data_IF_107713688988
#
_entry.id   IF_107713688988
#
_cell.length_a   1.000
_cell.length_b   1.000
_cell.length_c   1.000
_cell.angle_alpha   90.00
_cell.angle_beta   90.00
_cell.angle_gamma   90.00
#
_symmetry.space_group_name_H-M   'P 1'
#
loop_
_entity.id
_entity.type
_entity.pdbx_description
1 polymer ?
#
# COMPACT_ATOMS: atom_id res chain seq x y z
N UNK A 1 14.39 26.52 -6.30
CA UNK A 1 14.67 26.57 -5.12
C UNK A 1 14.46 25.26 -4.38
N UNK A 2 16.04 24.45 -4.46
CA UNK A 2 16.11 22.89 -3.64
C UNK A 2 16.37 23.05 -2.43
N UNK A 3 15.43 22.46 -1.84
CA UNK A 3 15.40 22.57 -0.21
C UNK A 3 16.75 21.89 0.20
N UNK A 4 17.37 22.38 1.00
CA UNK A 4 18.69 21.57 1.77
C UNK A 4 18.67 21.05 2.86
N UNK A 5 17.05 21.13 3.70
CA UNK A 5 17.19 20.02 4.87
C UNK A 5 15.26 20.16 4.94
N UNK A 6 14.66 18.81 5.33
CA UNK A 6 13.56 18.73 5.80
C UNK A 6 12.96 19.60 7.07
N UNK A 7 14.13 19.95 7.86
CA UNK A 7 14.32 20.50 9.09
C UNK A 7 13.20 21.27 9.18
N UNK A 8 13.45 22.43 8.90
CA UNK A 8 12.08 23.45 9.01
C UNK A 8 10.73 23.03 8.59
N UNK A 9 10.41 22.19 7.73
CA UNK A 9 9.31 21.39 7.38
C UNK A 9 8.59 20.66 8.41
N UNK A 10 9.73 19.57 9.41
CA UNK A 10 9.31 19.21 10.25
C UNK A 10 8.86 20.18 11.58
N UNK A 11 9.72 20.96 11.63
CA UNK A 11 9.14 22.19 12.72
C UNK A 11 7.90 22.19 12.59
N UNK A 12 7.11 22.79 11.60
CA UNK A 12 5.75 22.65 11.20
C UNK A 12 5.01 22.10 11.66
N UNK A 13 5.13 20.71 11.83
CA UNK A 13 4.57 19.44 12.28
C UNK A 13 4.17 19.82 13.83
N UNK A 14 5.36 20.80 14.05
CA UNK A 14 4.80 20.91 15.82
C UNK A 14 3.59 21.90 16.38
N UNK A 15 3.99 22.55 15.32
CA UNK A 15 2.82 24.17 15.24
C UNK A 15 1.65 23.53 15.55
N UNK A 16 0.71 24.69 17.04
CA UNK A 16 -0.42 23.97 17.19
C UNK A 16 -1.43 23.93 16.06
N UNK A 17 -1.19 24.66 14.71
CA UNK A 17 -2.10 25.07 13.73
C UNK A 17 -2.57 24.17 12.63
N UNK A 18 -3.71 23.68 12.66
CA UNK A 18 -4.06 22.10 11.90
C UNK A 18 -3.15 22.25 9.92
N UNK A 19 -3.74 23.94 9.53
CA UNK A 19 -3.52 23.93 8.08
C UNK A 19 -1.67 24.17 8.37
N UNK A 20 -0.81 24.00 9.25
CA UNK A 20 0.76 24.03 9.14
C UNK A 20 1.03 22.94 8.55
N UNK A 21 0.32 21.77 9.93
CA UNK A 21 0.48 20.63 9.72
C UNK A 21 0.14 19.89 8.15
N UNK A 22 -1.38 19.74 7.97
CA UNK A 22 -1.69 19.94 6.38
C UNK A 22 -0.25 20.19 5.17
N UNK A 23 -0.09 21.35 5.56
CA UNK A 23 0.72 22.16 4.24
C UNK A 23 2.29 21.37 4.71
N UNK A 24 2.20 21.03 5.50
CA UNK A 24 3.67 20.25 6.14
C UNK A 24 3.77 19.00 5.53
N UNK A 25 2.59 18.15 5.90
CA UNK A 25 2.47 16.65 5.25
C UNK A 25 2.69 16.81 4.04
N UNK A 26 2.27 17.49 3.17
CA UNK A 26 1.95 17.98 1.74
C UNK A 26 3.26 17.96 0.92
N UNK A 27 3.69 18.99 1.27
CA UNK A 27 5.32 19.32 1.39
C UNK A 27 6.27 17.96 1.41
N UNK A 28 6.44 16.96 2.72
CA UNK A 28 7.20 16.11 3.04
C UNK A 28 6.71 14.80 2.12
N UNK A 29 5.61 14.86 1.74
CA UNK A 29 4.77 13.57 0.40
C UNK A 29 5.96 13.86 -0.76
N UNK A 30 6.46 15.01 -1.29
CA UNK A 30 7.03 15.29 -2.05
C UNK A 30 8.81 15.48 -1.96
N UNK A 31 8.75 15.42 -0.49
CA UNK A 31 10.60 15.29 -0.45
C UNK A 31 10.74 14.09 0.11
N UNK A 32 9.80 13.28 0.46
CA UNK A 32 10.34 11.80 0.77
C UNK A 32 11.06 11.32 0.67
N UNK A 33 11.30 10.95 -0.69
CA UNK A 33 12.26 9.94 -1.22
C UNK A 33 13.68 10.66 -1.32
N UNK A 34 14.11 12.40 -1.25
CA UNK A 34 15.61 12.34 -0.97
C UNK A 34 15.68 12.86 0.43
N UNK A 35 15.10 13.01 1.60
CA UNK A 35 15.02 13.19 2.67
C UNK A 35 14.73 12.41 3.69
N UNK A 36 14.30 11.19 3.45
CA UNK A 36 13.81 10.04 4.20
C UNK A 36 14.29 9.59 5.14
N UNK A 37 15.97 10.15 5.91
CA UNK A 37 16.62 9.98 6.59
C UNK A 37 16.39 10.88 7.78
N UNK A 38 16.19 12.27 7.29
CA UNK A 38 15.90 13.30 8.30
C UNK A 38 14.37 13.34 8.53
N UNK A 39 13.31 12.49 7.73
CA UNK A 39 11.99 12.47 8.05
C UNK A 39 11.62 11.50 9.07
N UNK A 40 13.13 10.00 9.55
CA UNK A 40 12.59 9.24 9.58
C UNK A 40 13.02 9.25 11.17
N UNK A 41 13.81 10.30 11.53
CA UNK A 41 13.85 10.83 12.81
C UNK A 41 12.67 11.74 13.41
N UNK A 42 11.73 11.96 12.73
CA UNK A 42 10.57 12.29 12.96
C UNK A 42 9.35 11.81 12.70
N UNK A 43 9.41 10.51 12.87
CA UNK A 43 8.35 9.65 12.33
C UNK A 43 7.53 9.62 13.38
N UNK A 44 7.48 9.64 14.33
CA UNK A 44 6.68 9.69 15.79
C UNK A 44 5.62 10.59 15.72
N UNK A 45 6.09 11.83 14.73
CA UNK A 45 5.05 12.54 15.20
C UNK A 45 3.81 13.12 13.82
N UNK A 46 4.58 12.30 12.96
CA UNK A 46 4.07 11.64 12.18
C UNK A 46 2.58 10.52 12.21
N UNK A 47 3.00 9.42 13.01
CA UNK A 47 2.54 8.73 13.67
C UNK A 47 1.23 9.03 14.79
N UNK A 48 1.31 9.92 15.13
CA UNK A 48 1.17 10.61 16.26
C UNK A 48 -0.29 11.65 15.59
N UNK A 49 -0.07 11.62 14.34
CA UNK A 49 -0.58 12.59 13.70
C UNK A 49 -1.93 11.83 12.72
N UNK A 50 -1.16 10.81 12.60
CA UNK A 50 -2.27 9.73 11.91
C UNK A 50 -3.25 9.20 12.63
N UNK A 51 -2.72 8.77 14.62
CA UNK A 51 -3.71 8.16 15.15
C UNK A 51 -4.66 9.66 15.33
N UNK A 52 -4.76 10.47 15.24
CA UNK A 52 -5.70 11.53 15.56
C UNK A 52 -6.73 11.75 14.81
N UNK A 53 -8.04 10.94 14.43
CA UNK A 53 -8.86 11.06 14.08
C UNK A 53 -9.71 12.32 14.03
N UNK A 54 -9.12 13.46 14.65
CA UNK A 54 -9.84 14.57 14.25
C UNK A 54 -8.99 15.28 13.44
N UNK A 55 -8.31 15.08 13.05
CA UNK A 55 -7.25 15.68 11.74
C UNK A 55 -7.44 15.14 10.55
N UNK A 56 -8.06 15.92 9.34
CA UNK A 56 -9.10 15.72 8.14
C UNK A 56 -7.66 15.31 7.13
N UNK A 57 -6.78 15.14 7.45
CA UNK A 57 -5.82 14.78 6.90
C UNK A 57 -4.76 13.72 7.06
N UNK A 58 -5.31 12.96 8.15
CA UNK A 58 -4.86 11.60 8.34
C UNK A 58 -4.20 10.61 8.02
N UNK A 59 -5.02 10.53 6.57
CA UNK A 59 -4.82 9.88 5.65
C UNK A 59 -3.15 10.07 4.78
N UNK A 60 -3.28 11.43 4.77
CA UNK A 60 -1.90 11.69 4.02
C UNK A 60 -0.68 11.60 4.91
N UNK A 61 -0.72 11.50 6.43
CA UNK A 61 0.35 11.31 7.52
C UNK A 61 0.37 10.07 7.38
N UNK A 62 -0.43 8.97 7.05
CA UNK A 62 -0.25 7.55 6.60
C UNK A 62 0.57 7.63 5.74
N UNK A 63 0.26 7.99 4.28
CA UNK A 63 0.65 8.12 3.50
C UNK A 63 2.02 8.01 3.29
N UNK A 64 2.61 9.58 3.78
CA UNK A 64 4.13 9.81 4.05
C UNK A 64 4.51 8.91 5.23
N UNK A 65 3.80 8.39 6.60
CA UNK A 65 4.83 7.69 7.28
C UNK A 65 5.14 5.99 6.55
N UNK A 66 4.22 5.48 5.08
CA UNK A 66 4.37 4.20 4.90
C UNK A 66 5.53 4.29 3.47
N UNK A 67 5.65 5.83 3.32
CA UNK A 67 6.92 5.93 2.25
C UNK A 67 8.25 6.20 3.29
N UNK A 68 7.75 6.92 4.38
CA UNK A 68 9.25 6.14 5.23
C UNK A 68 9.42 5.13 5.23
N UNK A 69 8.76 4.47 5.79
CA UNK A 69 9.07 3.01 6.01
C UNK A 69 9.45 1.78 5.21
N UNK A 70 8.97 2.62 4.24
CA UNK A 70 9.38 1.45 2.59
C UNK A 70 11.22 2.12 2.73
N UNK A 71 11.65 3.18 3.00
CA UNK A 71 12.99 3.36 2.78
C UNK A 71 13.67 2.84 3.73
N UNK A 72 13.03 2.79 4.88
CA UNK A 72 13.74 2.27 5.77
C UNK A 72 13.69 0.58 5.79
N UNK A 73 12.90 0.06 4.98
CA UNK A 73 12.84 -1.89 4.67
C UNK A 73 12.20 -1.96 5.51
N UNK A 74 11.60 -1.48 6.59
CA UNK A 74 10.54 -2.29 7.36
C UNK A 74 9.10 -2.15 6.24
N UNK A 75 9.12 -3.21 5.12
CA UNK A 75 7.93 -3.16 4.37
C UNK A 75 6.71 -3.89 5.76
N UNK A 76 6.62 -4.21 6.75
CA UNK A 76 5.56 -4.30 7.50
C UNK A 76 5.20 -3.03 7.58
N UNK A 77 5.69 -2.41 8.50
CA UNK A 77 5.26 -1.28 8.74
C UNK A 77 4.29 -0.19 7.94
N UNK A 78 5.24 -0.30 6.92
CA UNK A 78 5.11 0.60 5.55
C UNK A 78 3.58 -0.27 4.53
N UNK A 79 3.10 -1.59 4.93
CA UNK A 79 1.80 -2.06 4.40
C UNK A 79 0.69 -1.57 5.30
N UNK A 80 0.71 -1.52 7.06
CA UNK A 80 0.04 -1.27 7.49
C UNK A 80 -0.28 0.52 7.51
N UNK A 81 0.83 1.25 7.34
CA UNK A 81 0.53 2.80 7.38
C UNK A 81 -0.11 3.29 5.54
N UNK A 82 -0.14 2.12 4.87
CA UNK A 82 -0.40 2.30 3.47
C UNK A 82 -1.58 2.00 3.47
N UNK A 83 -2.04 0.68 4.10
CA UNK A 83 -3.60 0.43 4.58
C UNK A 83 -4.06 1.42 4.94
N UNK A 84 -3.69 2.27 6.22
CA UNK A 84 -4.08 3.48 6.66
C UNK A 84 -4.46 4.69 6.24
N UNK A 85 -3.73 4.52 5.00
CA UNK A 85 -4.05 5.73 3.82
C UNK A 85 -5.41 5.70 3.05
N UNK A 86 -5.85 4.63 3.00
CA UNK A 86 -7.16 3.42 1.89
C UNK A 86 -6.99 4.10 0.67
N UNK A 87 -7.89 5.36 0.22
CA UNK A 87 -7.95 5.82 -0.65
C UNK A 87 -6.77 6.82 -1.45
N UNK A 88 -5.77 7.42 -0.59
CA UNK A 88 -5.41 8.42 -1.35
C UNK A 88 -3.94 6.84 -1.44
N UNK A 89 -3.42 5.60 -1.01
CA UNK A 89 -2.87 4.64 -2.07
C UNK A 89 -3.19 4.32 -3.13
N UNK A 90 -3.00 4.82 -4.25
CA UNK A 90 -3.16 4.81 -5.90
C UNK A 90 -2.32 3.61 -6.05
N UNK A 91 -3.63 2.36 -6.21
CA UNK A 91 -2.95 1.27 -6.96
C UNK A 91 -2.63 1.14 -8.03
N UNK A 92 -2.72 2.37 -9.07
CA UNK A 92 -2.69 2.78 -10.69
C UNK A 92 -1.50 3.54 -10.72
N UNK A 93 -0.69 4.34 -9.52
CA UNK A 93 0.41 5.30 -9.68
C UNK A 93 1.78 3.63 -10.18
N UNK A 94 2.61 4.08 -11.12
CA UNK A 94 3.42 3.43 -11.66
C UNK A 94 4.44 4.25 -11.20
N UNK A 95 4.79 3.70 -9.52
CA UNK A 95 5.90 4.13 -8.92
C UNK A 95 6.41 3.04 -8.27
N UNK A 96 7.67 3.24 -8.12
CA UNK A 96 8.49 1.94 -7.52
C UNK A 96 8.06 1.24 -6.17
N UNK A 97 7.62 2.71 -5.28
CA UNK A 97 6.94 2.36 -3.95
C UNK A 97 5.62 1.39 -3.98
N UNK A 98 4.90 1.93 -4.95
CA UNK A 98 3.90 1.46 -5.33
C UNK A 98 3.96 -0.23 -5.28
N UNK A 99 4.75 -0.13 -6.70
CA UNK A 99 5.09 -1.73 -6.98
C UNK A 99 5.33 -2.54 -5.96
N UNK A 100 6.12 -2.01 -5.34
CA UNK A 100 7.08 -2.73 -4.07
C UNK A 100 5.98 -3.15 -3.22
N UNK A 101 4.97 -1.86 -2.74
CA UNK A 101 4.56 -2.37 -2.00
C UNK A 101 3.45 -3.41 -2.28
N UNK A 102 2.56 -2.90 -3.23
CA UNK A 102 1.94 -4.46 -3.83
C UNK A 102 2.42 -5.79 -3.49
N UNK A 103 3.33 -5.79 -4.06
CA UNK A 103 3.98 -6.61 -4.00
C UNK A 103 3.86 -7.68 -2.94
N UNK A 104 4.62 -7.24 -1.88
CA UNK A 104 4.83 -7.28 -0.11
C UNK A 104 3.11 -7.23 0.31
N UNK A 105 2.31 -6.53 -0.37
CA UNK A 105 0.89 -6.62 -0.29
C UNK A 105 -0.15 -8.71 -0.22
N UNK A 106 0.51 -8.42 -1.64
CA UNK A 106 0.16 -9.89 -2.41
C UNK A 106 0.94 -11.14 -1.85
N UNK A 107 2.52 -11.14 -1.14
CA UNK A 107 3.00 -11.87 -0.61
C UNK A 107 2.41 -12.31 0.83
N UNK A 108 2.26 -11.44 1.33
CA UNK A 108 1.40 -11.09 2.52
C UNK A 108 0.08 -11.59 2.67
N UNK A 109 -0.58 -11.38 1.89
CA UNK A 109 -2.39 -12.01 1.70
C UNK A 109 -2.04 -13.44 1.31
N UNK A 110 -1.23 -13.88 0.22
CA UNK A 110 -0.74 -15.23 -0.18
C UNK A 110 -0.60 -16.03 0.97
N UNK A 111 0.60 -15.57 2.17
CA UNK A 111 1.08 -16.27 3.54
C UNK A 111 -0.29 -16.87 4.39
N UNK A 112 -1.22 -15.28 4.37
CA UNK A 112 -2.25 -15.69 5.51
C UNK A 112 -3.35 -16.88 4.71
N UNK A 113 -3.35 -16.31 3.54
CA UNK A 113 -4.30 -17.42 3.18
C UNK A 113 -3.79 -18.80 2.67
N UNK A 114 -2.72 -19.46 2.76
CA UNK A 114 -2.27 -20.30 3.06
C UNK A 114 -1.98 -21.18 4.00
N UNK A 115 -1.92 -20.03 5.29
CA UNK A 115 -1.87 -20.29 6.82
C UNK A 115 -3.34 -20.90 6.77
N UNK A 116 -4.53 -20.43 6.41
CA UNK A 116 -5.87 -20.80 7.15
C UNK A 116 -6.17 -21.42 5.81
N UNK A 117 -6.04 -22.41 4.60
CA UNK A 117 -6.13 -23.51 4.62
C UNK A 117 -5.01 -24.72 5.08
N UNK A 118 -3.77 -24.69 5.77
CA UNK A 118 -2.99 -25.44 6.28
C UNK A 118 -3.92 -25.40 7.72
N UNK A 119 -4.29 -24.28 8.15
CA UNK A 119 -4.98 -24.36 9.90
C UNK A 119 -6.19 -24.15 9.49
N UNK A 120 -7.09 -25.40 9.69
CA UNK A 120 -8.72 -25.32 9.35
C UNK A 120 -9.17 -25.30 10.31
N UNK A 121 -8.50 -25.18 11.80
CA UNK A 121 -8.86 -24.80 13.07
C UNK A 121 -9.20 -23.86 14.24
N UNK A 122 -7.93 -22.51 13.17
CA UNK A 122 -8.06 -21.20 13.93
C UNK A 122 -7.93 -20.29 12.48
N UNK A 123 -8.67 -20.08 11.72
CA UNK A 123 -8.75 -19.34 10.36
C UNK A 123 -8.12 -17.96 10.97
N UNK A 124 -7.20 -16.95 10.37
CA UNK A 124 -7.26 -16.00 11.02
C UNK A 124 -7.81 -15.22 9.84
N UNK A 125 -8.47 -14.12 10.77
CA UNK A 125 -8.74 -12.85 10.03
C UNK A 125 -8.13 -12.31 8.96
N UNK A 126 -8.22 -12.10 7.96
CA UNK A 126 -7.86 -11.20 6.66
C UNK A 126 -7.64 -9.53 6.51
N UNK A 127 -6.99 -8.84 6.95
CA UNK A 127 -7.85 -7.87 7.25
C UNK A 127 -8.75 -7.25 6.03
N UNK A 128 -9.52 -6.32 5.95
CA UNK A 128 -10.34 -6.06 4.78
C UNK A 128 -10.06 -5.04 3.78
N UNK A 129 -8.85 -4.08 4.55
CA UNK A 129 -8.30 -3.21 3.55
C UNK A 129 -7.17 -3.76 2.38
N UNK A 130 -6.65 -5.33 3.26
CA UNK A 130 -5.83 -6.45 2.49
C UNK A 130 -6.15 -6.60 2.08
N UNK A 131 -7.28 -7.27 1.70
CA UNK A 131 -8.29 -8.16 0.21
C UNK A 131 -8.43 -6.67 -0.53
N UNK A 132 -9.08 -5.55 -0.10
CA UNK A 132 -9.31 -4.61 -1.34
C UNK A 132 -8.27 -4.50 -2.22
N UNK A 133 -6.78 -3.71 -1.67
CA UNK A 133 -5.63 -3.77 -1.99
C UNK A 133 -5.99 -4.64 -3.67
N UNK A 134 -5.49 -6.02 -3.18
CA UNK A 134 -5.43 -7.13 -4.02
C UNK A 134 -6.42 -7.22 -4.97
N UNK A 135 -7.67 -7.23 -4.59
CA UNK A 135 -9.17 -7.13 -5.43
C UNK A 135 -8.80 -5.92 -6.52
N UNK A 136 -8.15 -4.57 -6.39
CA UNK A 136 -7.89 -3.77 -6.90
C UNK A 136 -6.72 -4.16 -7.69
N UNK A 137 -5.66 -4.82 -7.72
CA UNK A 137 -4.56 -5.11 -8.52
C UNK A 137 -5.36 -6.14 -9.11
N UNK A 138 -6.06 -7.03 -8.95
CA UNK A 138 -6.93 -8.16 -9.57
C UNK A 138 -7.75 -7.35 -10.96
N UNK A 139 -8.32 -6.72 -10.82
CA UNK A 139 -9.16 -5.80 -11.76
C UNK A 139 -8.29 -4.96 -12.64
N UNK A 140 -7.39 -4.29 -11.92
CA UNK A 140 -6.29 -3.89 -13.21
C UNK A 140 -5.88 -4.69 -13.86
N UNK A 141 -4.99 -5.77 -13.56
CA UNK A 141 -4.60 -7.14 -14.44
C UNK A 141 -5.92 -7.05 -15.42
N UNK A 142 -7.05 -7.53 -14.90
CA UNK A 142 -7.92 -8.04 -16.37
C UNK A 142 -8.67 -6.92 -17.01
N UNK A 143 -9.07 -5.55 -16.43
CA UNK A 143 -8.79 -3.98 -17.19
C UNK A 143 -7.44 -3.83 -18.50
N UNK A 144 -6.35 -4.16 -17.89
CA UNK A 144 -5.19 -4.29 -18.88
C UNK A 144 -5.35 -5.14 -19.68
N UNK A 145 -5.95 -6.06 -19.60
CA UNK A 145 -5.75 -7.10 -20.39
C UNK A 145 -4.36 -8.24 -20.13
N UNK A 146 -4.02 -8.54 -18.89
CA UNK A 146 -2.97 -9.47 -18.55
C UNK A 146 -3.67 -10.29 -17.93
N UNK A 147 -4.44 -11.24 -18.58
CA UNK A 147 -5.03 -11.90 -17.87
C UNK A 147 -4.09 -13.31 -17.43
N UNK A 148 -2.86 -13.33 -17.81
CA UNK A 148 -1.34 -14.48 -18.00
C UNK A 148 -1.05 -13.84 -16.23
N UNK A 149 -1.50 -12.72 -16.07
CA UNK A 149 -0.68 -12.43 -14.60
C UNK A 149 -1.83 -12.48 -13.43
N UNK A 150 -2.95 -12.12 -13.76
CA UNK A 150 -4.20 -12.25 -13.11
C UNK A 150 -3.99 -14.00 -12.73
N UNK A 151 -4.12 -14.66 -13.44
CA UNK A 151 -3.88 -16.73 -13.35
C UNK A 151 -2.82 -16.60 -12.37
N UNK A 152 -1.80 -16.41 -12.65
CA UNK A 152 -0.39 -16.69 -11.97
C UNK A 152 -0.75 -16.22 -10.36
N UNK A 153 -1.37 -14.88 -10.30
CA UNK A 153 -1.96 -14.22 -9.06
C UNK A 153 -2.63 -15.17 -8.47
N UNK A 154 -3.71 -15.63 -9.06
CA UNK A 154 -5.34 -16.43 -8.67
C UNK A 154 -4.71 -17.49 -7.88
N UNK A 155 -3.83 -18.38 -8.59
CA UNK A 155 -3.13 -19.34 -8.30
C UNK A 155 -2.06 -19.66 -6.69
N UNK A 156 -1.78 -19.00 -6.94
CA UNK A 156 -0.79 -17.97 -5.29
C UNK A 156 -1.57 -17.90 -4.71
N UNK A 157 -2.34 -17.13 -4.95
CA UNK A 157 -3.85 -16.79 -3.70
C UNK A 157 -5.15 -17.87 -3.55
N UNK A 158 -4.48 -18.78 -4.24
CA UNK A 158 -5.95 -20.13 -4.05
C UNK A 158 -6.96 -19.61 -4.07
N UNK A 159 -7.68 -18.58 -5.03
CA UNK A 159 -8.77 -17.80 -5.58
C UNK A 159 -9.36 -18.23 -6.89
N UNK A 160 -10.06 -19.51 -6.74
CA UNK A 160 -10.80 -19.74 -7.62
C UNK A 160 -11.92 -18.95 -8.10
N UNK A 161 -12.54 -17.95 -7.53
CA UNK A 161 -13.58 -17.10 -7.90
C UNK A 161 -12.70 -16.15 -9.22
N UNK A 162 -11.23 -15.92 -9.43
CA UNK A 162 -10.47 -14.80 -9.72
C UNK A 162 -10.09 -15.49 -10.96
N UNK A 163 -9.33 -16.78 -10.93
CA UNK A 163 -9.30 -17.98 -11.81
C UNK A 163 -10.18 -18.39 -12.65
N UNK A 164 -11.20 -18.56 -12.73
CA UNK A 164 -12.27 -18.61 -13.21
C UNK A 164 -12.99 -17.68 -14.28
N UNK A 165 -13.24 -16.02 -13.63
CA UNK A 165 -13.13 -14.43 -13.96
C UNK A 165 -12.03 -14.41 -15.11
N UNK A 166 -10.66 -14.59 -14.98
CA UNK A 166 -9.37 -14.45 -15.70
C UNK A 166 -9.52 -15.10 -16.96
N UNK A 167 -10.07 -16.90 -16.64
CA UNK A 167 -10.29 -17.50 -18.44
C UNK A 167 -11.39 -16.81 -18.88
N UNK A 168 -12.43 -16.82 -18.29
CA UNK A 168 -13.62 -16.42 -19.01
C UNK A 168 -13.85 -14.82 -19.34
N UNK A 169 -13.02 -13.67 -19.19
CA UNK A 169 -12.37 -12.71 -19.75
C UNK A 169 -11.65 -12.86 -20.73
N UNK A 170 -10.84 -13.90 -20.63
CA UNK A 170 -9.59 -14.11 -21.64
C UNK A 170 -10.42 -14.13 -22.99
N UNK A 171 -9.44 -13.61 -23.97
CA UNK A 171 -9.85 -14.02 -25.55
C UNK A 171 -9.20 -15.07 -26.04
N UNK A 172 -8.28 -15.85 -24.88
CA UNK A 172 -7.79 -17.03 -24.92
C UNK A 172 -7.88 -18.19 -24.44
N UNK A 173 -9.21 -18.82 -24.55
CA UNK A 173 -9.40 -19.74 -23.58
C UNK A 173 -8.50 -20.64 -23.23
N UNK A 174 -8.21 -21.52 -24.51
CA UNK A 174 -7.44 -22.97 -24.61
C UNK A 174 -6.19 -22.32 -24.34
N UNK A 175 -5.51 -20.88 -24.15
CA UNK A 175 -4.28 -20.66 -23.91
C UNK A 175 -4.14 -20.64 -22.88
N UNK A 176 -4.90 -20.24 -21.80
CA UNK A 176 -4.98 -20.62 -20.59
C UNK A 176 -5.20 -21.11 -20.25
N UNK A 177 -5.94 -22.37 -20.06
CA UNK A 177 -6.06 -23.81 -19.67
C UNK A 177 -4.90 -24.34 -20.30
N UNK A 178 -4.33 -24.15 -20.46
CA UNK A 178 -2.95 -24.85 -21.27
C UNK A 178 -1.97 -24.47 -19.81
N UNK A 179 -1.67 -23.66 -19.28
CA UNK A 179 -0.50 -23.10 -18.18
C UNK A 179 -1.15 -24.53 -16.91
#
# INVERSE_FOLDING_TARGET
>A
MNITSAAGIISLLEEPMPELKIFALKKLDLIVDEFWPEISEAIQKIEILHEDKSFQQHDLAALVASKVYYHLGSFSDSLQYALGAGNLFNVNSHSEYVDTIIAKCIDHYTELRIKNYENEKDPVEIDPRLKAIVDRMFQRCLDDGQYKQALGLALETRRMDIFEKSIRESDDVFGMLFF
#
